data_IF_004981528918
#
_entry.id   IF_004981528918
#
_cell.length_a   1.000
_cell.length_b   1.000
_cell.length_c   1.000
_cell.angle_alpha   90.00
_cell.angle_beta   90.00
_cell.angle_gamma   90.00
#
_symmetry.space_group_name_H-M   'P 1'
#
loop_
_entity.id
_entity.type
_entity.pdbx_description
1 polymer ?
#
# COMPACT_ATOMS: atom_id res chain seq x y z
N UNK A 1 -31.02 8.39 9.95
CA UNK A 1 -29.78 8.32 9.32
C UNK A 1 -29.73 9.55 8.60
N UNK A 2 -28.45 10.37 9.15
CA UNK A 2 -27.94 11.76 8.19
C UNK A 2 -28.02 11.13 6.50
N UNK A 3 -28.23 11.90 5.80
CA UNK A 3 -28.29 12.34 4.10
C UNK A 3 -26.95 11.43 3.73
N UNK A 4 -25.78 11.98 4.42
CA UNK A 4 -24.43 11.58 4.13
C UNK A 4 -24.26 10.13 4.19
N UNK A 5 -24.95 10.05 5.53
CA UNK A 5 -24.84 8.28 5.34
C UNK A 5 -25.72 7.36 4.75
N UNK A 6 -26.39 7.67 4.41
CA UNK A 6 -27.28 6.61 3.01
C UNK A 6 -26.39 6.87 1.81
N UNK A 7 -25.68 8.30 1.59
CA UNK A 7 -25.13 8.61 0.25
C UNK A 7 -23.59 7.83 0.47
N UNK A 8 -22.50 7.49 1.29
CA UNK A 8 -21.92 6.64 1.09
C UNK A 8 -21.83 5.07 1.07
N UNK A 9 -23.22 4.73 1.63
CA UNK A 9 -23.48 3.46 1.78
C UNK A 9 -24.34 3.28 0.34
N UNK A 10 -24.34 4.34 -0.12
CA UNK A 10 -24.95 4.40 -1.89
C UNK A 10 -23.54 4.03 -2.65
N UNK A 11 -22.40 4.80 -2.33
CA UNK A 11 -21.76 4.84 -3.30
C UNK A 11 -20.81 3.38 -3.11
N UNK A 12 -21.10 2.57 -1.78
CA UNK A 12 -20.56 0.74 -2.03
C UNK A 12 -21.71 0.43 -2.77
N UNK A 13 -22.33 0.70 -3.38
CA UNK A 13 -23.02 0.03 -4.33
C UNK A 13 -23.21 0.88 -5.70
N UNK A 14 -22.70 2.02 -6.05
CA UNK A 14 -23.18 3.00 -7.07
C UNK A 14 -21.61 3.81 -7.66
N UNK A 15 -21.45 3.72 -9.31
CA UNK A 15 -20.71 4.20 -10.14
C UNK A 15 -21.28 5.79 -10.46
N UNK A 16 -21.66 6.69 -9.58
CA UNK A 16 -22.59 7.31 -10.10
C UNK A 16 -21.28 8.94 -9.99
N UNK A 17 -21.35 9.57 -10.40
CA UNK A 17 -20.14 10.75 -10.88
C UNK A 17 -20.01 11.59 -9.16
N UNK A 18 -21.41 11.54 -9.03
CA UNK A 18 -21.41 12.26 -7.30
C UNK A 18 -20.97 11.83 -6.26
N UNK A 19 -19.87 10.57 -7.12
CA UNK A 19 -19.05 9.51 -5.74
C UNK A 19 -17.46 9.76 -6.79
N UNK A 20 -17.40 10.52 -7.35
CA UNK A 20 -15.67 10.71 -8.44
C UNK A 20 -14.26 10.70 -6.90
N UNK A 21 -15.36 12.13 -6.17
CA UNK A 21 -14.01 12.28 -5.48
C UNK A 21 -13.70 11.31 -4.15
N UNK A 22 -14.44 10.89 -3.59
CA UNK A 22 -14.72 9.60 -3.04
C UNK A 22 -13.89 8.42 -3.67
N UNK A 23 -14.34 8.19 -4.57
CA UNK A 23 -13.54 7.19 -5.74
C UNK A 23 -12.38 7.63 -5.41
N UNK A 24 -11.76 8.65 -6.38
CA UNK A 24 -9.99 8.95 -6.33
C UNK A 24 -9.62 8.97 -5.16
N UNK A 25 -9.94 9.08 -3.99
CA UNK A 25 -9.37 8.65 -2.79
C UNK A 25 -9.45 7.63 -2.39
N UNK A 26 -10.71 6.35 -2.37
CA UNK A 26 -9.79 5.31 -2.51
C UNK A 26 -9.00 4.23 -3.14
N UNK A 27 -9.06 4.90 -4.45
CA UNK A 27 -8.02 4.53 -5.55
C UNK A 27 -6.76 4.70 -4.88
N UNK A 28 -7.16 5.91 -4.81
CA UNK A 28 -5.28 6.75 -4.39
C UNK A 28 -5.14 5.48 -3.16
N UNK A 29 -5.47 5.84 -1.75
CA UNK A 29 -5.50 4.81 -0.78
C UNK A 29 -5.38 3.33 -0.99
N UNK A 30 -5.55 3.06 -2.11
CA UNK A 30 -5.51 1.44 -2.33
C UNK A 30 -4.25 1.70 -3.14
N UNK A 31 -3.63 2.20 -4.12
CA UNK A 31 -2.45 2.24 -4.44
C UNK A 31 -0.82 2.86 -3.59
N UNK A 32 -1.53 3.25 -2.64
CA UNK A 32 -0.59 3.71 -1.57
C UNK A 32 -0.79 2.42 -0.97
N UNK A 33 -1.19 2.38 -0.15
CA UNK A 33 -1.53 0.73 1.25
C UNK A 33 -0.39 -0.47 -0.10
N UNK A 34 -0.60 -0.64 -1.34
CA UNK A 34 0.19 -1.49 -2.07
C UNK A 34 1.34 -1.22 -1.99
N UNK A 35 1.65 0.37 -2.33
CA UNK A 35 3.32 0.74 -2.51
C UNK A 35 4.03 0.20 -1.37
N UNK A 36 3.46 0.71 -0.04
CA UNK A 36 3.87 0.34 1.42
C UNK A 36 3.87 -1.01 1.53
N UNK A 37 2.95 -2.06 1.10
CA UNK A 37 3.01 -3.32 1.06
C UNK A 37 4.58 -4.12 0.39
N UNK A 38 4.63 -3.22 -0.89
CA UNK A 38 5.80 -3.30 -1.39
C UNK A 38 7.29 -3.37 -1.15
N UNK A 39 7.45 -1.94 -0.06
CA UNK A 39 8.55 -1.58 0.84
C UNK A 39 8.14 -2.79 1.78
N UNK A 40 7.52 -3.16 2.63
CA UNK A 40 7.83 -3.93 3.92
C UNK A 40 8.32 -5.39 3.34
N UNK A 41 7.53 -6.01 1.80
CA UNK A 41 8.04 -7.31 1.30
C UNK A 41 9.68 -7.21 0.88
N UNK A 42 10.04 -5.87 0.54
CA UNK A 42 11.60 -5.81 -0.17
C UNK A 42 12.49 -5.62 1.00
N UNK A 43 12.13 -4.86 2.40
CA UNK A 43 12.73 -4.86 3.44
C UNK A 43 12.68 -6.10 4.13
N UNK A 44 11.63 -6.68 4.25
CA UNK A 44 12.00 -8.53 4.57
C UNK A 44 13.59 -9.07 3.82
N UNK A 45 12.77 -9.06 2.35
CA UNK A 45 14.09 -9.67 1.58
C UNK A 45 15.18 -9.02 1.87
N UNK A 46 15.71 -7.80 2.00
CA UNK A 46 16.63 -7.52 2.94
C UNK A 46 17.34 -8.00 3.64
N UNK A 47 16.23 -8.43 4.91
CA UNK A 47 16.65 -8.83 6.15
C UNK A 47 16.80 -10.45 5.71
N UNK A 48 16.24 -11.06 5.44
CA UNK A 48 16.10 -12.76 4.89
C UNK A 48 18.05 -12.85 4.20
N UNK A 49 17.80 -11.42 2.92
CA UNK A 49 19.45 -11.90 2.62
C UNK A 49 20.53 -12.00 3.61
N UNK A 50 20.31 -10.81 4.33
CA UNK A 50 21.06 -10.74 5.77
C UNK A 50 21.71 -11.74 6.90
N UNK A 51 20.53 -12.08 7.00
CA UNK A 51 20.07 -13.41 7.82
C UNK A 51 21.05 -14.49 7.14
N UNK A 52 20.78 -14.92 5.62
CA UNK A 52 21.64 -15.93 4.69
C UNK A 52 22.68 -15.65 5.10
N UNK A 53 23.28 -14.61 4.78
CA UNK A 53 24.96 -14.25 4.56
C UNK A 53 25.87 -14.00 6.06
N UNK A 54 24.68 -13.78 7.02
CA UNK A 54 25.39 -14.02 8.79
C UNK A 54 25.25 -16.03 9.03
N UNK A 55 24.15 -16.66 8.32
CA UNK A 55 24.24 -17.68 8.65
C UNK A 55 25.47 -18.65 8.11
N UNK A 56 25.99 -18.29 6.72
CA UNK A 56 27.03 -18.90 5.79
C UNK A 56 28.41 -18.40 7.17
N UNK A 57 28.03 -17.55 7.23
CA UNK A 57 29.32 -17.03 7.97
C UNK A 57 29.63 -17.07 10.08
N UNK A 58 28.89 -18.00 10.49
CA UNK A 58 28.69 -17.92 11.60
C UNK A 58 29.71 -19.14 12.37
N UNK A 59 29.91 -19.15 13.26
CA UNK A 59 30.85 -19.72 14.19
C UNK A 59 30.57 -21.42 14.27
N UNK A 60 31.26 -21.76 13.95
CA UNK A 60 30.92 -23.57 13.62
C UNK A 60 30.31 -23.86 12.58
N UNK A 61 29.45 -23.02 11.39
CA UNK A 61 29.39 -23.17 9.99
C UNK A 61 30.45 -24.36 9.39
N UNK A 62 30.19 -24.66 8.23
CA UNK A 62 31.37 -25.28 7.52
C UNK A 62 31.59 -23.88 6.83
N UNK A 63 33.67 -23.98 6.15
CA UNK A 63 33.83 -22.59 5.37
C UNK A 63 33.15 -22.41 4.32
N UNK A 64 32.78 -21.45 4.08
CA UNK A 64 31.97 -21.22 2.92
C UNK A 64 33.08 -20.88 1.46
N UNK A 65 32.49 -21.50 0.66
CA UNK A 65 32.87 -21.11 -0.51
C UNK A 65 33.27 -19.61 -1.18
N UNK A 66 33.98 -19.50 -2.11
CA UNK A 66 33.52 -18.06 -2.28
C UNK A 66 32.36 -17.42 -2.98
N UNK A 67 31.86 -18.69 -3.87
CA UNK A 67 31.04 -18.88 -4.98
C UNK A 67 29.84 -18.51 -3.65
N UNK A 68 29.36 -19.33 -2.93
CA UNK A 68 28.37 -18.97 -1.56
C UNK A 68 28.55 -17.51 -1.11
N UNK A 69 29.85 -17.46 -0.79
CA UNK A 69 29.65 -15.52 -0.73
C UNK A 69 29.59 -14.26 -1.65
N UNK A 70 29.47 -14.92 -2.54
CA UNK A 70 29.80 -14.31 -3.87
C UNK A 70 28.42 -14.01 -4.34
N UNK A 71 27.63 -15.28 -4.21
CA UNK A 71 25.94 -15.48 -4.66
C UNK A 71 25.48 -14.71 -3.25
N UNK A 72 25.64 -14.87 -1.98
CA UNK A 72 25.31 -14.56 -0.70
C UNK A 72 25.38 -12.54 -1.02
N UNK A 73 26.02 -12.43 -1.64
CA UNK A 73 26.43 -10.59 -1.64
C UNK A 73 25.84 -10.58 -2.32
N UNK A 74 25.90 -11.04 -3.53
CA UNK A 74 24.90 -10.33 -4.69
C UNK A 74 23.72 -10.44 -4.35
N UNK A 75 22.47 -11.21 -3.74
CA UNK A 75 21.12 -11.46 -3.25
C UNK A 75 21.02 -10.32 -2.30
N UNK A 76 21.90 -9.98 -1.91
CA UNK A 76 22.01 -8.65 -0.45
C UNK A 76 21.72 -7.68 -1.39
N UNK A 77 22.48 -7.42 -2.67
CA UNK A 77 22.60 -6.04 -3.18
C UNK A 77 21.36 -6.08 -4.37
N UNK A 78 20.79 -7.25 -4.73
CA UNK A 78 19.68 -7.63 -5.13
C UNK A 78 18.43 -7.03 -4.36
N UNK A 79 18.51 -7.49 -2.84
CA UNK A 79 17.29 -6.83 -2.28
C UNK A 79 17.46 -5.41 -1.93
N UNK A 80 18.68 -4.74 -1.59
CA UNK A 80 18.82 -3.53 -1.60
C UNK A 80 18.50 -2.10 -2.43
N UNK A 81 18.92 -3.02 -3.36
CA UNK A 81 18.26 -1.95 -4.87
C UNK A 81 16.52 -2.52 -4.78
N UNK A 82 15.60 -3.53 -4.69
CA UNK A 82 14.27 -3.37 -4.96
C UNK A 82 13.87 -2.66 -3.70
N UNK A 83 14.99 -2.74 -2.88
CA UNK A 83 14.10 -2.05 -1.74
C UNK A 83 14.12 -0.67 -1.92
N UNK A 84 14.90 0.17 -2.85
CA UNK A 84 15.15 1.40 -2.91
C UNK A 84 14.51 1.68 -3.79
N UNK A 85 14.01 0.87 -4.85
CA UNK A 85 12.99 0.79 -5.91
C UNK A 85 11.74 1.01 -4.89
N UNK A 86 11.33 0.01 -4.49
CA UNK A 86 9.96 -0.08 -3.72
C UNK A 86 9.35 1.26 -3.00
N UNK A 87 10.51 1.65 -2.22
CA UNK A 87 10.95 3.06 -1.34
C UNK A 87 10.52 4.55 -2.62
N UNK A 88 11.14 4.12 -3.85
CA UNK A 88 10.90 5.35 -4.90
C UNK A 88 9.71 5.53 -5.41
N UNK A 89 8.98 4.23 -5.56
CA UNK A 89 7.69 3.87 -6.18
C UNK A 89 6.32 4.72 -4.89
N UNK A 90 6.96 3.66 -3.76
CA UNK A 90 5.99 4.51 -2.20
C UNK A 90 5.74 6.10 -2.46
N UNK A 91 7.20 6.64 -2.92
CA UNK A 91 7.69 7.90 -2.98
C UNK A 91 6.40 8.87 -3.78
N UNK A 92 6.29 8.40 -4.59
CA UNK A 92 5.59 8.81 -5.88
C UNK A 92 4.28 8.21 -5.84
N UNK A 93 3.95 7.53 -4.86
CA UNK A 93 2.22 7.18 -4.54
C UNK A 93 1.43 7.53 -3.36
N UNK A 94 1.96 8.99 -3.14
CA UNK A 94 1.89 9.20 -1.81
C UNK A 94 -0.04 8.99 -1.10
N UNK A 95 -0.05 8.59 0.17
CA UNK A 95 -0.93 8.24 0.45
C UNK A 95 -2.44 9.48 0.44
N UNK A 96 -3.71 9.61 0.18
CA UNK A 96 -4.60 10.76 0.16
C UNK A 96 -4.57 11.46 1.50
N UNK A 97 -4.67 13.00 1.83
CA UNK A 97 -4.87 13.53 2.80
C UNK A 97 -5.78 13.54 3.27
N UNK A 98 -6.32 13.43 4.60
CA UNK A 98 -7.87 13.83 5.32
C UNK A 98 -8.65 15.17 4.53
N UNK A 99 -7.51 16.43 4.24
CA UNK A 99 -8.59 17.24 3.17
C UNK A 99 -8.91 16.82 1.90
N UNK A 100 -8.44 15.81 1.45
CA UNK A 100 -8.99 15.36 -0.31
C UNK A 100 -10.43 14.66 0.02
N UNK A 101 -10.86 13.93 1.05
CA UNK A 101 -11.75 13.31 1.58
C UNK A 101 -12.85 14.28 2.13
N UNK A 102 -12.56 15.04 2.79
CA UNK A 102 -13.34 16.14 3.58
C UNK A 102 -13.92 17.08 2.47
N UNK A 103 -13.54 17.17 1.24
CA UNK A 103 -13.53 18.09 -0.07
C UNK A 103 -14.56 17.11 -0.39
N UNK A 104 -13.90 16.02 -0.44
CA UNK A 104 -14.82 15.27 -1.45
C UNK A 104 -16.61 14.86 -0.75
N UNK A 105 -16.49 14.74 0.34
CA UNK A 105 -17.46 14.38 1.32
C UNK A 105 -18.56 15.56 1.62
N UNK A 106 -17.79 17.08 1.65
CA UNK A 106 -18.40 18.38 1.52
C UNK A 106 -19.16 18.70 0.02
N UNK A 107 -18.68 18.30 -0.66
CA UNK A 107 -19.33 18.19 -2.04
C UNK A 107 -20.32 16.97 -2.00
N UNK A 108 -20.35 15.98 -1.53
CA UNK A 108 -21.78 14.90 -1.83
C UNK A 108 -22.57 15.35 -0.74
N UNK A 109 -22.10 16.12 0.28
CA UNK A 109 -23.20 16.82 1.71
C UNK A 109 -23.94 17.77 1.42
N UNK A 110 -23.24 18.76 0.54
CA UNK A 110 -23.26 20.55 0.46
C UNK A 110 -23.51 21.21 1.38
N UNK A 111 -22.83 20.67 2.57
CA UNK A 111 -22.06 21.30 3.54
C UNK A 111 -21.01 21.02 4.16
N UNK A 112 -20.06 21.94 4.78
CA UNK A 112 -19.36 21.59 5.91
C UNK A 112 -18.92 19.77 6.59
N UNK A 113 -18.27 19.46 6.53
CA UNK A 113 -17.97 18.19 7.16
C UNK A 113 -17.24 18.19 8.57
N UNK A 114 -17.37 17.70 9.50
CA UNK A 114 -17.06 17.77 10.79
C UNK A 114 -15.89 16.21 11.16
N UNK A 115 -14.96 16.28 11.94
CA UNK A 115 -13.94 15.35 12.03
C UNK A 115 -14.38 14.30 12.15
N UNK A 116 -15.85 14.00 13.40
CA UNK A 116 -16.24 12.68 13.11
C UNK A 116 -16.92 11.95 11.86
N UNK A 117 -17.60 12.80 11.55
CA UNK A 117 -18.06 12.21 10.19
C UNK A 117 -16.81 11.67 8.71
N UNK A 118 -15.53 12.70 9.10
CA UNK A 118 -14.70 12.19 8.40
C UNK A 118 -13.65 10.47 8.81
N UNK A 119 -13.17 10.63 10.14
CA UNK A 119 -12.59 9.65 10.95
C UNK A 119 -14.09 8.11 10.32
N UNK A 120 -15.61 8.12 10.39
CA UNK A 120 -16.51 7.50 10.46
C UNK A 120 -16.32 6.76 8.54
N UNK A 121 -16.13 8.15 7.46
CA UNK A 121 -15.93 8.15 6.50
C UNK A 121 -14.82 7.03 6.01
N UNK A 122 -13.89 7.02 6.84
CA UNK A 122 -12.22 6.15 6.52
C UNK A 122 -12.56 4.93 7.37
N UNK A 123 -13.12 4.62 8.16
CA UNK A 123 -13.45 3.92 8.78
C UNK A 123 -14.21 2.66 7.71
N UNK A 124 -15.52 3.54 6.84
CA UNK A 124 -16.33 2.83 6.36
C UNK A 124 -15.87 2.29 4.70
N UNK A 125 -14.69 3.21 4.59
CA UNK A 125 -13.88 3.33 2.99
C UNK A 125 -13.09 2.08 3.05
N UNK A 126 -12.40 1.74 4.42
CA UNK A 126 -11.38 0.69 4.86
C UNK A 126 -11.35 -0.31 3.96
N UNK A 127 -12.45 -1.24 4.28
CA UNK A 127 -12.87 -2.49 3.69
C UNK A 127 -13.00 -2.52 2.28
N UNK A 128 -13.25 -1.11 1.59
CA UNK A 128 -13.25 -0.84 -0.12
C UNK A 128 -12.18 -0.93 -0.19
N UNK A 129 -11.21 -0.07 0.39
CA UNK A 129 -9.73 0.23 -0.08
C UNK A 129 -8.84 -0.95 -0.22
N UNK A 130 -9.05 -1.86 0.41
CA UNK A 130 -8.48 -3.29 1.05
C UNK A 130 -9.26 -4.20 -0.27
N UNK A 131 -10.31 -3.95 -0.83
CA UNK A 131 -10.53 -4.94 -1.78
C UNK A 131 -10.17 -4.32 -3.10
N UNK A 132 -9.95 -3.25 -3.50
CA UNK A 132 -9.38 -2.39 -4.39
C UNK A 132 -7.75 -2.55 -4.24
N UNK A 133 -6.85 -2.59 -3.21
CA UNK A 133 -5.42 -2.96 -3.15
C UNK A 133 -5.49 -4.48 -3.59
N UNK A 134 -5.90 -5.34 -3.12
CA UNK A 134 -5.86 -6.42 -3.70
C UNK A 134 -6.32 -7.06 -5.09
N UNK A 135 -7.48 -6.12 -5.47
CA UNK A 135 -7.63 -6.78 -6.91
C UNK A 135 -6.64 -6.14 -7.76
N UNK A 136 -5.78 -4.68 -7.41
CA UNK A 136 -4.95 -4.51 -7.83
C UNK A 136 -3.45 -4.79 -8.02
N UNK A 137 -2.98 -5.46 -6.53
CA UNK A 137 -1.98 -6.39 -6.51
C UNK A 137 -2.12 -7.85 -7.48
N UNK A 138 -2.96 -8.30 -7.97
CA UNK A 138 -2.84 -9.38 -8.28
C UNK A 138 -2.91 -9.50 -10.11
N UNK A 139 -2.87 -8.11 -10.72
CA UNK A 139 -2.47 -7.91 -11.58
C UNK A 139 -1.77 -7.55 -12.16
N UNK A 140 -0.28 -7.10 -10.91
CA UNK A 140 1.08 -7.14 -11.06
C UNK A 140 1.91 -8.74 -11.45
N UNK A 141 1.03 -10.14 -10.88
CA UNK A 141 2.04 -11.26 -10.66
C UNK A 141 1.52 -12.33 -11.77
N UNK A 142 1.10 -11.32 -13.12
CA UNK A 142 0.57 -12.25 -14.02
C UNK A 142 1.30 -11.52 -15.29
N UNK A 143 2.54 -11.73 -15.10
CA UNK A 143 3.31 -12.10 -17.07
C UNK A 143 3.44 -13.17 -17.54
N UNK A 144 2.75 -13.47 -18.58
CA UNK A 144 2.87 -14.68 -19.06
C UNK A 144 4.13 -15.40 -19.69
#
# INVERSE_FOLDING_TARGET
MNSLKRNINAYMNSKSKKFAGVQAYVTQAAAAQNAQAAVDAAQKAVNDATAALAALTAPGAPTPTQQQLDEANAALTAANNALAAATTAAQNTPPPTDASLDTALSDMANKPVDADVTAWAKDTLASKVDAIAAATATTTTTTP
#
